data_IF_658205328648
#
_entry.id   IF_658205328648
#
_cell.length_a   1.000
_cell.length_b   1.000
_cell.length_c   1.000
_cell.angle_alpha   90.00
_cell.angle_beta   90.00
_cell.angle_gamma   90.00
#
_symmetry.space_group_name_H-M   'P 1'
#
loop_
_entity.id
_entity.type
_entity.pdbx_description
1 polymer ?
#
# COMPACT_ATOMS: atom_id res chain seq x y z
N UNK A 1 -8.74 -0.03 15.95
CA UNK A 1 -8.27 0.74 14.14
C UNK A 1 -7.04 0.26 14.02
N UNK A 2 -6.65 -0.07 12.76
CA UNK A 2 -5.77 -0.70 11.77
C UNK A 2 -5.38 1.25 11.20
N UNK A 3 -3.93 1.48 10.85
CA UNK A 3 -3.40 2.69 10.13
C UNK A 3 -2.89 2.25 8.61
N UNK A 4 -3.54 2.03 8.18
CA UNK A 4 -2.84 1.48 6.59
C UNK A 4 -2.63 2.85 5.75
N UNK A 5 -1.27 2.25 5.32
CA UNK A 5 0.02 3.36 4.94
C UNK A 5 -0.16 3.20 3.12
N UNK A 6 -0.08 3.94 2.51
CA UNK A 6 0.44 4.11 1.35
C UNK A 6 1.37 4.90 1.29
N UNK A 7 2.66 5.00 0.26
CA UNK A 7 3.74 5.76 0.26
C UNK A 7 3.60 5.96 -1.11
N UNK A 8 3.70 6.99 -1.65
CA UNK A 8 4.25 6.70 -3.26
C UNK A 8 3.52 7.92 -4.49
N UNK A 9 3.72 7.90 -5.61
CA UNK A 9 3.24 8.56 -6.13
C UNK A 9 1.59 8.38 -6.36
N UNK A 10 0.67 9.29 -6.46
CA UNK A 10 -0.74 8.88 -6.77
C UNK A 10 -1.20 8.71 -7.67
N UNK A 11 -0.75 8.75 -8.94
CA UNK A 11 -1.03 8.28 -10.42
C UNK A 11 -2.17 6.98 -10.38
N UNK A 12 -3.06 7.10 -11.38
CA UNK A 12 -4.29 5.99 -11.91
C UNK A 12 -3.41 4.69 -11.63
N UNK A 13 -2.55 4.19 -12.51
CA UNK A 13 -1.68 3.07 -12.32
C UNK A 13 -1.13 2.36 -10.66
N UNK A 14 -0.90 3.25 -9.73
CA UNK A 14 -0.54 3.05 -8.17
C UNK A 14 -1.84 2.90 -7.63
N UNK A 15 -3.16 2.47 -7.99
CA UNK A 15 -4.14 1.93 -7.15
C UNK A 15 -4.63 2.89 -6.36
N UNK A 16 -4.49 4.35 -6.70
CA UNK A 16 -5.26 5.41 -5.44
C UNK A 16 -6.59 4.56 -5.55
N UNK A 17 -7.34 5.00 -6.37
CA UNK A 17 -8.59 4.06 -6.61
C UNK A 17 -9.14 3.21 -5.64
N UNK A 18 -8.48 2.02 -5.54
CA UNK A 18 -8.54 1.17 -4.98
C UNK A 18 -8.68 1.52 -3.47
N UNK A 19 -7.76 2.25 -2.95
CA UNK A 19 -7.80 3.02 -1.81
C UNK A 19 -8.90 3.68 -1.37
N UNK A 20 -9.25 4.53 -2.17
CA UNK A 20 -10.98 5.16 -1.95
C UNK A 20 -12.49 4.18 -1.94
N UNK A 21 -12.08 3.10 -2.86
CA UNK A 21 -13.04 2.29 -2.79
C UNK A 21 -12.95 1.46 -1.16
N UNK A 22 -11.71 1.03 -0.96
CA UNK A 22 -12.02 0.40 0.42
C UNK A 22 -12.49 0.96 1.42
N UNK A 23 -11.86 2.52 1.55
CA UNK A 23 -12.46 3.49 2.39
C UNK A 23 -13.63 3.41 2.82
N UNK A 24 -14.53 2.84 1.41
CA UNK A 24 -16.35 3.26 1.67
C UNK A 24 -16.64 1.89 2.52
N UNK A 25 -16.07 1.15 2.14
CA UNK A 25 -16.10 -0.66 2.84
C UNK A 25 -15.99 -0.88 4.14
N UNK A 26 -14.53 -0.17 4.68
CA UNK A 26 -14.16 -0.10 5.45
C UNK A 26 -14.32 0.92 6.50
N UNK A 27 -14.94 0.61 7.20
CA UNK A 27 -15.17 2.20 8.08
C UNK A 27 -14.72 1.77 9.45
N UNK A 28 -13.84 1.20 9.48
CA UNK A 28 -13.47 0.60 11.27
C UNK A 28 -11.59 0.78 11.17
N UNK A 29 -11.33 0.99 10.15
CA UNK A 29 -9.46 1.17 9.68
C UNK A 29 -9.28 2.34 8.90
N UNK A 30 -8.00 3.35 9.16
CA UNK A 30 -7.97 4.60 8.81
C UNK A 30 -7.07 4.37 7.47
N UNK A 31 -6.96 5.32 6.69
CA UNK A 31 -6.47 5.19 5.34
C UNK A 31 -4.95 6.22 5.47
N UNK A 32 -4.47 5.98 5.33
CA UNK A 32 -3.30 7.47 5.17
C UNK A 32 -2.31 7.13 3.34
N UNK A 33 -2.86 7.99 2.98
CA UNK A 33 -1.95 8.29 1.64
C UNK A 33 -0.97 9.41 1.98
N UNK A 34 0.33 9.23 1.16
CA UNK A 34 1.49 10.15 1.23
C UNK A 34 2.15 10.29 -0.12
N UNK A 35 2.30 11.27 -0.19
CA UNK A 35 2.55 11.44 -2.17
C UNK A 35 1.73 12.51 -2.91
N UNK A 36 1.90 12.91 -3.82
CA UNK A 36 1.79 13.53 -4.83
C UNK A 36 1.73 15.10 -4.25
N UNK A 37 1.90 16.05 -5.22
CA UNK A 37 1.23 17.42 -5.05
C UNK A 37 0.08 17.53 -4.58
N UNK A 38 -0.12 19.25 -4.13
CA UNK A 38 -0.96 20.00 -3.35
C UNK A 38 -2.32 19.78 -3.99
N UNK A 39 -2.04 20.36 -5.54
CA UNK A 39 -2.87 20.23 -6.57
C UNK A 39 -3.76 18.76 -7.28
N UNK A 40 -2.71 17.70 -7.04
CA UNK A 40 -2.89 16.14 -7.65
C UNK A 40 -4.13 16.20 -6.41
N UNK A 41 -3.65 16.36 -4.52
CA UNK A 41 -4.34 15.38 -3.85
C UNK A 41 -5.69 16.45 -3.73
N UNK A 42 -5.62 17.50 -4.44
CA UNK A 42 -6.94 18.55 -4.04
C UNK A 42 -7.90 17.71 -5.54
N UNK A 43 -7.58 17.24 -6.27
CA UNK A 43 -8.48 16.79 -7.48
C UNK A 43 -9.00 15.19 -6.94
N UNK A 44 -8.54 14.95 -6.29
CA UNK A 44 -8.65 13.64 -5.19
C UNK A 44 -9.85 13.60 -4.27
N UNK A 45 -9.26 14.29 -3.46
CA UNK A 45 -9.99 14.62 -1.87
C UNK A 45 -11.67 14.84 -2.51
N UNK A 46 -12.40 15.46 -3.26
CA UNK A 46 -13.37 15.50 -3.50
C UNK A 46 -14.16 14.08 -4.00
N UNK A 47 -13.15 13.25 -4.17
CA UNK A 47 -13.56 11.65 -4.19
C UNK A 47 -13.96 10.81 -3.19
N UNK A 48 -12.92 11.50 -2.15
CA UNK A 48 -13.31 10.62 -1.06
C UNK A 48 -14.25 11.10 -0.15
N UNK A 49 -15.26 10.26 0.00
CA UNK A 49 -16.35 10.56 0.78
C UNK A 49 -16.59 10.30 1.71
N UNK A 50 -15.16 9.72 2.13
CA UNK A 50 -15.25 8.96 3.65
C UNK A 50 -14.33 10.12 4.57
N UNK A 51 -14.19 10.19 5.80
CA UNK A 51 -13.42 10.34 6.96
C UNK A 51 -12.44 10.06 7.29
N UNK A 52 -12.24 8.87 7.09
CA UNK A 52 -11.04 7.34 7.28
C UNK A 52 -9.98 7.80 6.14
N UNK A 53 -10.10 8.54 5.19
CA UNK A 53 -9.17 8.83 4.18
C UNK A 53 -8.39 10.49 4.72
N UNK A 54 -6.61 9.94 4.89
CA UNK A 54 -5.88 10.75 5.56
C UNK A 54 -4.56 10.97 4.25
N UNK A 55 -5.04 12.70 3.66
CA UNK A 55 -3.74 12.59 2.33
C UNK A 55 -2.58 13.13 2.76
N UNK A 56 -1.35 13.52 2.96
CA UNK A 56 -0.28 14.46 2.78
C UNK A 56 0.25 13.95 1.44
N UNK A 57 0.77 15.97 0.74
CA UNK A 57 1.85 15.31 0.17
C UNK A 57 2.63 15.16 0.00
N UNK A 58 3.89 15.11 -0.66
CA UNK A 58 4.96 14.77 -0.67
C UNK A 58 6.14 14.97 0.43
N UNK A 59 6.72 13.88 0.80
CA UNK A 59 7.54 13.92 2.24
C UNK A 59 8.94 14.17 2.18
N UNK A 60 9.92 15.07 2.26
CA UNK A 60 11.22 14.14 2.28
C UNK A 60 11.82 12.83 2.79
N UNK A 61 12.44 12.15 1.93
CA UNK A 61 12.94 10.95 2.13
C UNK A 61 13.43 10.37 3.23
N UNK A 62 14.19 11.32 4.06
CA UNK A 62 14.43 11.47 5.74
C UNK A 62 13.56 11.10 6.84
N UNK A 63 11.74 11.37 6.14
CA UNK A 63 11.32 11.71 6.93
C UNK A 63 10.01 10.75 6.62
N UNK A 64 10.20 9.72 5.36
CA UNK A 64 9.24 8.64 5.05
C UNK A 64 9.53 7.59 5.80
N UNK A 65 10.41 6.73 6.78
CA UNK A 65 10.81 6.62 7.94
C UNK A 65 10.17 6.42 8.92
N UNK A 66 9.60 7.57 9.76
CA UNK A 66 9.11 8.02 10.88
C UNK A 66 7.77 7.69 10.57
N UNK A 67 7.13 8.52 8.89
CA UNK A 67 6.14 8.15 8.77
C UNK A 67 5.28 6.57 8.69
N UNK A 68 6.61 6.01 7.77
CA UNK A 68 6.15 4.16 8.09
C UNK A 68 5.95 3.75 9.34
N UNK A 69 6.86 3.90 10.68
CA UNK A 69 6.99 3.78 11.64
C UNK A 69 5.79 3.92 12.36
N UNK A 70 4.83 4.83 12.21
CA UNK A 70 3.12 5.03 12.99
C UNK A 70 2.08 4.55 11.68
N UNK A 71 2.57 3.79 10.97
CA UNK A 71 1.54 2.91 10.19
C UNK A 71 1.67 1.44 10.31
N UNK A 72 0.88 0.53 10.73
CA UNK A 72 0.21 -0.66 11.29
C UNK A 72 0.54 -1.96 9.55
N UNK A 73 0.05 -1.08 9.01
CA UNK A 73 -0.18 -2.27 7.53
C UNK A 73 0.17 -1.05 6.03
N UNK A 74 1.33 -1.74 5.64
CA UNK A 74 1.45 -1.11 4.16
C UNK A 74 0.87 -1.51 3.32
N UNK A 75 0.87 -0.84 2.21
CA UNK A 75 -0.34 -1.57 0.80
C UNK A 75 0.30 -0.96 -0.28
N UNK A 76 0.57 -1.86 -1.20
CA UNK A 76 0.53 -1.56 -2.85
C UNK A 76 -0.30 -2.12 -3.35
N UNK A 77 -1.33 -1.63 -3.80
CA UNK A 77 -2.63 -2.08 -4.60
C UNK A 77 -2.34 -1.55 -5.91
N UNK A 78 -0.82 -2.10 -6.72
CA UNK A 78 -0.88 -1.24 -7.83
C UNK A 78 -2.03 -1.54 -9.12
N UNK A 79 -1.81 -1.28 -10.16
CA UNK A 79 -2.69 -2.02 -11.38
C UNK A 79 -1.79 -2.92 -12.25
N UNK A 80 -2.67 -3.77 -13.05
CA UNK A 80 -1.44 -4.81 -14.29
C UNK A 80 -0.50 -3.99 -15.10
N UNK A 81 -0.97 -2.55 -15.40
CA UNK A 81 0.21 -0.93 -16.11
C UNK A 81 0.69 -0.44 -15.00
N UNK A 82 1.69 -0.42 -14.50
CA UNK A 82 2.37 0.17 -14.03
C UNK A 82 2.93 1.50 -14.89
N UNK A 83 2.48 2.75 -15.18
CA UNK A 83 2.81 4.10 -15.62
C UNK A 83 4.09 4.90 -15.00
N UNK A 84 4.49 5.82 -15.23
CA UNK A 84 5.65 6.48 -15.19
C UNK A 84 4.36 7.91 -15.04
N UNK A 85 5.20 9.02 -14.95
CA UNK A 85 4.43 10.44 -14.71
C UNK A 85 3.82 10.72 -16.11
N UNK A 86 2.77 11.37 -16.27
CA UNK A 86 1.69 11.68 -17.43
C UNK A 86 0.95 10.13 -18.19
N UNK A 87 0.92 9.01 -17.33
CA UNK A 87 0.67 7.99 -17.65
C UNK A 87 1.29 7.20 -18.90
N UNK A 88 2.44 7.93 -19.14
CA UNK A 88 2.62 7.21 -20.22
C UNK A 88 3.87 6.10 -19.82
N UNK A 89 3.80 5.08 -21.07
CA UNK A 89 4.45 3.50 -21.26
C UNK A 89 4.16 2.97 -19.66
N UNK A 90 4.50 1.64 -20.13
CA UNK A 90 4.35 0.21 -18.83
C UNK A 90 5.54 -0.28 -18.19
N UNK A 91 5.78 0.04 -17.33
CA UNK A 91 7.06 0.14 -16.65
C UNK A 91 6.73 -1.17 -15.66
N UNK A 92 5.61 -1.74 -15.70
CA UNK A 92 5.65 -2.67 -14.74
C UNK A 92 6.34 -3.68 -14.44
N UNK A 93 7.38 -4.68 -15.54
CA UNK A 93 8.58 -5.33 -15.36
C UNK A 93 9.24 -4.96 -14.88
N UNK A 94 9.75 -3.24 -14.61
CA UNK A 94 11.21 -2.86 -14.67
C UNK A 94 11.17 -2.04 -13.58
N UNK A 95 9.66 -1.76 -12.69
CA UNK A 95 9.52 -1.48 -11.38
C UNK A 95 9.98 -2.01 -10.40
N UNK A 96 11.42 -1.80 -9.91
CA UNK A 96 12.03 -2.57 -8.60
C UNK A 96 11.22 -0.77 -7.56
N UNK A 97 10.15 -1.34 -6.86
CA UNK A 97 9.54 -0.96 -5.72
C UNK A 97 10.51 -0.88 -4.43
N UNK A 98 11.54 0.40 -4.11
CA UNK A 98 12.05 0.46 -3.29
C UNK A 98 11.41 0.41 -2.04
N UNK A 99 10.47 1.57 -2.32
CA UNK A 99 9.52 1.14 -0.54
C UNK A 99 9.23 0.08 -0.07
N UNK A 100 9.02 -0.75 -1.07
CA UNK A 100 9.03 -2.20 -0.63
C UNK A 100 9.87 -2.53 0.54
N UNK A 101 11.42 -2.13 0.04
CA UNK A 101 12.09 -2.93 0.80
C UNK A 101 12.30 -1.99 2.24
N UNK A 102 11.77 -0.70 2.53
CA UNK A 102 11.70 0.45 3.43
C UNK A 102 10.70 -0.56 4.35
N UNK A 103 9.37 -0.87 4.08
CA UNK A 103 7.98 -1.46 4.57
C UNK A 103 8.87 -2.56 5.51
N UNK A 104 9.58 -3.58 4.58
CA UNK A 104 10.01 -4.79 5.13
C UNK A 104 11.24 -4.33 6.19
N UNK A 105 12.09 -3.55 5.81
CA UNK A 105 13.01 -3.10 6.93
C UNK A 105 12.43 -2.61 8.07
N UNK A 106 11.02 -1.79 8.29
CA UNK A 106 10.87 -1.25 9.33
C UNK A 106 9.30 -2.49 10.12
N UNK A 107 9.59 -3.71 9.52
CA UNK A 107 8.88 -4.84 9.92
C UNK A 107 7.13 -4.46 9.64
N UNK A 108 6.76 -3.82 8.96
CA UNK A 108 5.11 -3.89 8.74
C UNK A 108 5.01 -5.11 7.80
N UNK A 109 3.51 -5.45 8.28
CA UNK A 109 2.87 -6.05 7.69
C UNK A 109 2.75 -5.63 6.02
N UNK A 110 2.93 -6.10 4.65
CA UNK A 110 2.67 -5.90 3.54
C UNK A 110 1.33 -6.46 2.74
N UNK A 111 0.78 -5.93 2.54
CA UNK A 111 -0.87 -6.45 1.52
C UNK A 111 -0.84 -5.98 -0.06
N UNK A 112 -0.39 -6.60 -0.77
CA UNK A 112 -0.33 -6.17 -2.30
C UNK A 112 -0.60 -6.86 -3.07
N UNK A 113 -1.00 -6.81 -4.52
CA UNK A 113 -1.20 -6.92 -5.74
C UNK A 113 -0.63 -7.98 -6.35
N UNK A 114 -0.91 -9.08 -6.60
CA UNK A 114 -0.79 -10.33 -7.04
C UNK A 114 0.28 -10.32 -8.34
N UNK A 115 1.54 -9.02 -8.69
CA UNK A 115 1.80 -9.02 -9.89
C UNK A 115 3.30 -9.62 -9.83
N UNK A 116 3.64 -10.34 -11.23
CA UNK A 116 4.66 -11.19 -11.25
C UNK A 116 6.39 -9.88 -10.64
N UNK A 117 6.17 -8.94 -10.90
CA UNK A 117 7.71 -8.46 -10.57
C UNK A 117 7.45 -8.15 -8.58
N UNK A 118 6.22 -7.95 -8.10
CA UNK A 118 6.79 -7.88 -7.22
C UNK A 118 6.58 -9.46 -6.31
N UNK A 119 5.76 -10.14 -6.86
CA UNK A 119 6.20 -11.83 -6.64
C UNK A 119 8.14 -12.25 -6.60
N UNK A 120 9.13 -11.76 -6.89
CA UNK A 120 10.16 -11.65 -7.24
C UNK A 120 10.98 -11.37 -5.72
N UNK A 121 9.94 -10.61 -5.04
CA UNK A 121 10.29 -10.09 -3.54
C UNK A 121 9.17 -10.68 -2.73
N UNK A 122 7.65 -10.62 -2.93
CA UNK A 122 6.95 -10.97 -1.85
C UNK A 122 6.27 -12.70 -2.50
N UNK A 123 6.18 -13.07 -1.53
CA UNK A 123 5.65 -14.39 -1.02
C UNK A 123 4.52 -14.36 -0.25
N UNK A 124 3.26 -15.10 -0.83
CA UNK A 124 2.32 -14.91 -0.36
C UNK A 124 2.13 -15.81 1.25
N UNK A 125 1.64 -15.22 2.40
CA UNK A 125 1.56 -15.76 3.32
C UNK A 125 2.89 -16.30 4.30
N UNK A 126 3.85 -15.90 3.82
CA UNK A 126 4.84 -16.18 4.31
C UNK A 126 5.90 -14.50 4.70
N UNK A 127 6.19 -13.75 4.08
CA UNK A 127 6.46 -12.49 4.49
C UNK A 127 5.07 -10.93 3.93
N UNK A 128 4.46 -11.30 3.52
CA UNK A 128 3.18 -10.57 2.88
C UNK A 128 1.58 -11.27 2.49
N UNK A 129 0.62 -10.67 2.45
CA UNK A 129 -0.28 -10.71 2.03
C UNK A 129 -0.73 -10.65 0.53
N UNK A 130 -0.89 -11.45 -0.87
CA UNK A 130 -1.18 -11.31 -1.97
C UNK A 130 -2.72 -11.26 -2.39
N UNK A 131 -2.98 -10.38 -2.69
CA UNK A 131 -3.91 -10.29 -3.61
C UNK A 131 -4.28 -10.50 -4.71
N UNK A 132 -4.81 -11.43 -5.14
CA UNK A 132 -4.55 -12.36 -6.51
C UNK A 132 -6.16 -11.57 -7.53
N UNK A 133 -6.95 -11.50 -6.69
CA UNK A 133 -8.38 -10.45 -7.85
C UNK A 133 -7.95 -9.19 -7.00
N UNK A 134 -7.02 -8.38 -7.63
CA UNK A 134 -6.15 -7.00 -7.41
C UNK A 134 -7.19 -6.17 -7.67
N UNK A 135 -7.89 -5.90 -8.52
CA UNK A 135 -9.42 -5.34 -9.17
C UNK A 135 -10.55 -5.31 -8.65
N UNK A 136 -10.55 -5.92 -7.48
CA UNK A 136 -11.33 -6.03 -6.78
C UNK A 136 -11.39 -5.77 -5.25
N UNK A 137 -12.36 -5.29 -4.99
CA UNK A 137 -12.16 -4.13 -4.26
C UNK A 137 -12.74 -5.09 -2.42
N UNK A 138 -13.40 -6.36 -2.98
CA UNK A 138 -13.91 -7.15 -2.04
C UNK A 138 -12.48 -7.99 -1.52
N UNK A 139 -12.30 -8.24 -2.60
CA UNK A 139 -10.75 -9.35 -1.83
C UNK A 139 -9.92 -8.28 -1.08
N UNK A 140 -9.32 -7.02 -1.16
CA UNK A 140 -8.52 -6.22 -0.72
C UNK A 140 -9.24 -6.16 0.90
N UNK A 141 -10.63 -5.80 1.13
CA UNK A 141 -11.48 -5.70 1.90
C UNK A 141 -11.53 -7.15 3.02
N UNK A 142 -11.37 -8.21 2.19
CA UNK A 142 -11.32 -9.50 3.66
C UNK A 142 -9.84 -9.53 3.66
N UNK A 143 -8.81 -9.33 3.16
CA UNK A 143 -7.60 -9.47 2.92
C UNK A 143 -7.26 -8.60 4.68
N UNK A 144 -7.98 -7.67 4.78
CA UNK A 144 -7.52 -6.07 5.60
C UNK A 144 -8.45 -6.33 6.66
N UNK A 145 -9.97 -7.17 6.67
CA UNK A 145 -11.03 -7.69 7.57
C UNK A 145 -10.31 -8.74 8.08
N UNK A 146 -9.58 -9.61 7.77
CA UNK A 146 -8.91 -10.56 8.56
C UNK A 146 -7.03 -9.88 9.12
N UNK A 147 -6.71 -9.40 9.04
CA UNK A 147 -5.64 -8.50 9.63
C UNK A 147 -6.49 -7.72 10.62
N UNK A 148 -7.27 -7.01 10.57
CA UNK A 148 -7.78 -6.16 11.85
C UNK A 148 -8.22 -7.44 12.62
N UNK A 149 -8.88 -8.38 12.27
CA UNK A 149 -9.54 -9.28 13.43
C UNK A 149 -8.50 -9.86 14.70
N UNK A 150 -7.33 -9.84 13.51
CA UNK A 150 -6.03 -10.01 14.88
C UNK A 150 -4.64 -10.16 14.42
N UNK A 151 -4.65 -8.55 14.46
CA UNK A 151 -3.18 -7.73 13.65
C UNK A 151 -1.78 -9.05 14.34
N UNK A 152 -2.24 -9.44 15.09
CA UNK A 152 -1.16 -10.05 16.39
C UNK A 152 -0.56 -11.88 15.57
N UNK A 153 -0.89 -12.12 14.99
CA UNK A 153 -1.13 -13.58 14.12
C UNK A 153 -0.26 -13.36 12.87
N UNK A 154 -0.19 -11.81 12.65
CA UNK A 154 0.76 -11.75 11.37
C UNK A 154 1.89 -11.52 11.52
N UNK A 155 2.58 -11.10 13.36
CA UNK A 155 4.26 -11.26 13.84
C UNK A 155 4.90 -11.72 12.67
N UNK A 156 4.79 -13.08 12.59
CA UNK A 156 5.66 -14.59 11.65
C UNK A 156 6.05 -13.19 10.42
N UNK A 157 4.64 -13.05 9.86
CA UNK A 157 4.92 -12.57 8.14
C UNK A 157 6.08 -10.97 8.08
N UNK A 158 5.63 -10.28 9.23
CA UNK A 158 6.39 -9.21 9.46
C UNK A 158 8.06 -9.44 9.75
N UNK A 159 8.29 -10.11 10.33
CA UNK A 159 9.36 -10.46 10.91
C UNK A 159 10.30 -11.47 9.81
N UNK A 160 9.64 -11.99 9.21
CA UNK A 160 9.99 -12.68 7.84
C UNK A 160 10.26 -11.85 6.69
N UNK A 161 9.43 -10.18 6.43
CA UNK A 161 9.69 -9.42 5.66
C UNK A 161 11.07 -8.80 6.11
N UNK A 162 11.03 -8.66 7.36
CA UNK A 162 12.17 -7.34 8.26
C UNK A 162 13.69 -8.64 7.81
N UNK A 163 13.89 -9.72 8.17
CA UNK A 163 14.82 -10.74 7.91
C UNK A 163 15.03 -10.66 6.29
N UNK A 164 14.46 -10.74 5.28
CA UNK A 164 14.47 -11.01 4.15
C UNK A 164 15.03 -9.55 3.35
N UNK A 165 14.77 -8.54 4.39
CA UNK A 165 15.17 -7.61 3.81
C UNK A 165 16.71 -6.95 4.30
N UNK A 166 17.25 -7.61 5.09
CA UNK A 166 18.82 -7.49 5.87
C UNK A 166 19.41 -8.32 4.98
N UNK A 167 19.10 -9.15 4.34
CA UNK A 167 20.01 -10.43 3.31
C UNK A 167 20.52 -9.18 2.23
#
# INVERSE_FOLDING_TARGET
>A
NLKIGYFGSIFHSRGIQMILKLSVLDKKNDYYIFGGTTKEIDKIKYKARNKNVFFSPYIPYSKVNIEIKNIDVCILPYTSKITVAGNVGDISKFTSPLKLFDYMKLGKLIISSNLPVLREVLVDKKNSLLVNRFNDEKEWYKKISLVSKNFKKFTTRRNNAFYYAKK
#
